data_IF_775724928073
#
_entry.id   IF_775724928073
#
_cell.length_a   1.000
_cell.length_b   1.000
_cell.length_c   1.000
_cell.angle_alpha   90.00
_cell.angle_beta   90.00
_cell.angle_gamma   90.00
#
_symmetry.space_group_name_H-M   'P 1'
#
loop_
_entity.id
_entity.type
_entity.pdbx_description
1 polymer ?
#
# COMPACT_ATOMS: atom_id res chain seq x y z
N UNK A 1 2.21 32.18 14.37
CA UNK A 1 2.55 30.66 14.90
C UNK A 1 2.08 29.82 14.70
N UNK A 2 0.85 29.86 13.45
CA UNK A 2 0.62 28.96 12.83
C UNK A 2 0.91 28.11 12.05
N UNK A 3 2.36 28.84 11.00
CA UNK A 3 2.70 28.63 9.84
C UNK A 3 4.24 27.74 10.51
N UNK A 4 4.65 27.84 11.64
CA UNK A 4 5.75 27.29 12.36
C UNK A 4 5.40 25.89 12.84
N UNK A 5 3.94 25.52 13.21
CA UNK A 5 3.24 24.31 13.53
C UNK A 5 3.50 23.39 12.38
N UNK A 6 2.97 24.33 11.50
CA UNK A 6 2.95 22.98 9.89
C UNK A 6 4.08 22.85 9.61
N UNK A 7 5.23 23.82 9.78
CA UNK A 7 6.48 22.96 9.44
C UNK A 7 6.59 22.44 10.23
N UNK A 8 7.20 22.26 11.70
CA UNK A 8 7.32 21.30 11.96
C UNK A 8 6.75 19.56 12.37
N UNK A 9 5.39 19.76 11.73
CA UNK A 9 4.80 18.47 11.45
C UNK A 9 5.06 18.45 10.25
N UNK A 10 5.11 18.55 9.33
CA UNK A 10 5.97 18.50 7.88
C UNK A 10 7.34 17.98 7.75
N UNK A 11 8.05 18.40 8.91
CA UNK A 11 9.29 17.90 9.41
C UNK A 11 9.04 16.14 10.12
N UNK A 12 8.12 16.48 11.03
CA UNK A 12 8.09 15.20 11.69
C UNK A 12 7.89 13.96 10.69
N UNK A 13 6.82 14.52 9.83
CA UNK A 13 5.99 13.61 9.08
C UNK A 13 6.83 12.95 8.35
N UNK A 14 7.73 13.46 7.94
CA UNK A 14 9.44 13.68 7.21
C UNK A 14 10.22 12.47 7.46
N UNK A 15 10.65 12.54 9.16
CA UNK A 15 11.61 11.80 9.25
C UNK A 15 10.77 10.59 9.73
N UNK A 16 9.60 10.30 10.17
CA UNK A 16 8.48 9.23 10.60
C UNK A 16 9.06 8.38 9.44
N UNK A 17 8.35 9.03 8.24
CA UNK A 17 8.12 8.02 6.49
C UNK A 17 9.58 7.81 6.61
N UNK A 18 11.10 8.14 6.46
CA UNK A 18 12.01 8.12 6.47
C UNK A 18 12.58 7.17 6.94
N UNK A 19 11.96 7.14 8.92
CA UNK A 19 12.56 5.52 9.12
C UNK A 19 11.47 4.44 8.76
N UNK A 20 10.33 4.49 8.58
CA UNK A 20 9.64 3.71 8.18
C UNK A 20 10.61 2.88 7.07
N UNK A 21 10.58 4.08 5.74
CA UNK A 21 11.09 3.18 5.04
C UNK A 21 12.43 2.52 5.30
N UNK A 22 13.50 2.89 5.54
CA UNK A 22 14.81 2.22 6.64
C UNK A 22 14.81 0.85 7.20
N UNK A 23 13.31 1.05 7.63
CA UNK A 23 13.00 -0.55 8.70
C UNK A 23 11.65 -1.42 7.82
N UNK A 24 11.35 -0.73 6.26
CA UNK A 24 9.97 -1.44 6.21
C UNK A 24 10.74 -3.10 5.86
N UNK A 25 11.35 -3.37 5.14
CA UNK A 25 11.79 -4.67 5.17
C UNK A 25 11.65 -5.72 6.60
N UNK A 26 12.18 -4.87 7.61
CA UNK A 26 11.75 -5.49 9.20
C UNK A 26 10.67 -5.73 9.48
N UNK A 27 9.90 -4.63 9.20
CA UNK A 27 7.95 -4.63 9.56
C UNK A 27 7.81 -5.70 8.70
N UNK A 28 7.66 -5.56 7.47
CA UNK A 28 7.41 -6.85 6.37
C UNK A 28 7.30 -8.30 7.21
N UNK A 29 9.16 -8.22 7.17
CA UNK A 29 9.20 -9.69 8.08
C UNK A 29 8.85 -10.32 8.95
N UNK A 30 8.44 -9.47 10.29
CA UNK A 30 7.99 -9.17 11.17
C UNK A 30 6.58 -9.90 11.22
N UNK A 31 5.82 -9.03 10.33
CA UNK A 31 4.31 -8.89 10.53
C UNK A 31 3.81 -8.54 11.80
N UNK A 32 4.61 -7.40 12.52
CA UNK A 32 4.14 -6.57 13.01
C UNK A 32 3.28 -5.53 12.47
N UNK A 33 3.04 -4.89 11.64
CA UNK A 33 2.31 -4.46 11.30
C UNK A 33 0.72 -4.30 10.70
N UNK A 34 0.16 -5.30 11.24
CA UNK A 34 -1.48 -5.63 10.69
C UNK A 34 -2.06 -6.08 11.89
N UNK A 35 -1.60 -4.35 12.68
CA UNK A 35 -2.89 -3.86 13.43
C UNK A 35 -3.86 -2.99 13.03
N UNK A 36 -4.20 -2.90 12.30
CA UNK A 36 -5.42 -2.43 11.59
C UNK A 36 -6.50 -1.66 12.36
N UNK A 37 -6.15 -0.37 12.75
CA UNK A 37 -7.16 0.42 13.54
C UNK A 37 -8.03 1.23 12.48
N UNK A 38 -9.01 0.38 11.86
CA UNK A 38 -10.35 1.13 11.47
C UNK A 38 -9.86 0.42 9.80
N UNK A 39 -10.73 1.16 8.77
CA UNK A 39 -10.78 0.52 7.42
C UNK A 39 -9.18 1.13 6.48
N UNK A 40 -8.47 2.51 7.41
CA UNK A 40 -8.13 3.67 6.70
C UNK A 40 -6.56 4.21 7.20
N UNK A 41 -6.75 2.89 8.66
CA UNK A 41 -5.38 3.21 9.12
C UNK A 41 -3.93 2.14 9.46
N UNK A 42 -3.45 2.01 9.47
CA UNK A 42 -2.34 1.16 10.25
C UNK A 42 -1.20 1.57 11.37
N UNK A 43 -1.08 1.29 12.22
CA UNK A 43 -0.25 1.21 13.42
C UNK A 43 1.27 0.57 13.32
N UNK A 44 1.98 1.80 13.22
CA UNK A 44 3.18 1.06 12.84
C UNK A 44 3.79 1.37 14.40
N UNK A 45 4.75 0.22 14.74
CA UNK A 45 5.83 0.60 16.31
C UNK A 45 7.07 1.27 15.67
N UNK A 46 7.15 2.55 16.06
CA UNK A 46 8.83 3.05 16.12
C UNK A 46 9.49 2.74 17.42
N UNK A 47 10.84 2.11 17.20
CA UNK A 47 11.53 2.55 18.00
C UNK A 47 11.88 3.86 18.28
N UNK A 48 12.05 4.18 19.06
CA UNK A 48 12.47 5.72 20.16
C UNK A 48 13.10 6.41 19.03
N UNK A 49 12.33 7.38 18.32
CA UNK A 49 13.02 8.37 17.15
C UNK A 49 13.42 9.33 18.44
N UNK A 50 14.96 9.34 18.87
CA UNK A 50 15.29 10.57 19.47
C UNK A 50 15.22 11.80 18.79
N UNK A 51 13.97 12.52 19.10
CA UNK A 51 14.15 14.32 18.56
C UNK A 51 15.39 14.71 18.66
N UNK A 52 16.00 15.11 17.95
CA UNK A 52 17.20 16.34 17.84
C UNK A 52 17.12 17.15 19.16
N UNK A 53 18.02 17.23 20.33
CA UNK A 53 18.00 17.78 20.94
C UNK A 53 18.10 18.97 20.49
N UNK A 54 17.70 20.21 19.93
CA UNK A 54 18.34 21.59 19.66
C UNK A 54 18.86 22.54 20.87
N UNK A 55 20.45 22.12 21.23
CA UNK A 55 20.30 23.02 22.28
C UNK A 55 20.89 24.35 21.75
N UNK A 56 20.23 25.62 22.13
CA UNK A 56 20.20 26.65 21.89
C UNK A 56 21.75 26.87 22.43
N UNK A 57 23.30 27.06 21.58
CA UNK A 57 24.25 27.19 22.32
C UNK A 57 23.90 28.83 22.11
N UNK A 58 23.86 29.74 23.76
CA UNK A 58 24.36 30.90 23.60
C UNK A 58 25.77 31.30 23.19
N UNK A 59 25.97 32.46 21.94
CA UNK A 59 26.99 32.54 21.69
C UNK A 59 27.77 33.30 22.99
N UNK A 60 28.68 32.86 23.44
CA UNK A 60 29.89 33.72 24.73
C UNK A 60 30.05 32.90 25.94
N UNK A 61 30.80 31.87 26.32
CA UNK A 61 31.57 31.96 27.04
C UNK A 61 32.51 30.66 26.83
N UNK A 62 33.54 30.86 27.84
CA UNK A 62 34.71 30.29 27.15
C UNK A 62 34.59 29.00 28.41
N UNK A 63 34.48 27.71 28.44
CA UNK A 63 34.47 26.68 29.52
C UNK A 63 35.53 26.31 29.34
N UNK A 64 36.94 26.29 30.06
CA UNK A 64 37.99 25.30 29.49
C UNK A 64 37.70 23.86 30.40
N UNK A 65 37.02 23.09 29.56
CA UNK A 65 36.77 21.99 29.93
C UNK A 65 38.41 21.07 30.35
N UNK A 66 38.92 20.56 31.05
CA UNK A 66 40.13 19.90 31.69
C UNK A 66 39.57 18.80 31.03
N UNK A 67 40.27 17.74 29.89
CA UNK A 67 39.65 16.62 29.77
C UNK A 67 40.98 15.81 28.92
N UNK A 68 41.14 14.91 28.68
CA UNK A 68 42.71 14.34 27.86
C UNK A 68 42.13 13.41 26.54
N UNK A 69 40.40 14.02 26.25
CA UNK A 69 40.36 13.74 24.99
C UNK A 69 40.82 14.41 23.53
N UNK A 70 40.85 13.31 22.57
CA UNK A 70 41.67 14.12 21.39
C UNK A 70 39.89 15.15 20.34
N UNK A 71 40.19 16.26 20.11
CA UNK A 71 39.46 16.59 19.29
C UNK A 71 38.37 16.09 18.39
N UNK A 72 37.40 15.47 18.41
CA UNK A 72 36.32 14.68 17.26
C UNK A 72 36.19 13.30 17.65
N UNK A 73 35.97 12.61 18.37
CA UNK A 73 35.78 11.86 19.37
C UNK A 73 34.42 11.94 20.06
N UNK A 74 33.30 11.01 19.54
CA UNK A 74 31.69 10.73 20.04
C UNK A 74 32.35 10.44 21.67
N UNK A 75 31.88 10.95 22.49
CA UNK A 75 31.54 10.41 24.04
C UNK A 75 30.79 9.32 24.50
N UNK A 76 30.21 8.61 23.60
CA UNK A 76 29.39 7.36 23.63
C UNK A 76 29.53 6.99 22.48
N UNK A 77 30.36 5.60 22.27
CA UNK A 77 30.44 4.28 21.87
C UNK A 77 29.26 3.54 22.03
N UNK A 78 28.23 2.91 21.18
CA UNK A 78 27.78 2.14 21.03
C UNK A 78 28.00 0.52 21.57
N UNK A 79 28.03 0.39 22.96
CA UNK A 79 28.53 -0.96 22.78
C UNK A 79 27.57 -2.20 22.40
N UNK A 80 27.95 -2.74 21.40
CA UNK A 80 27.39 -4.35 21.16
C UNK A 80 27.90 -5.25 22.20
N UNK A 81 26.66 -5.36 23.08
CA UNK A 81 26.71 -6.36 23.65
C UNK A 81 25.61 -7.72 22.97
N UNK A 82 26.25 -8.42 22.82
CA UNK A 82 25.57 -10.13 23.07
C UNK A 82 25.46 -9.99 23.89
N UNK A 83 24.23 -9.99 24.80
CA UNK A 83 23.60 -10.05 26.46
C UNK A 83 22.52 -10.64 26.33
N UNK A 84 22.29 -11.71 26.79
CA UNK A 84 20.33 -12.63 27.27
C UNK A 84 20.04 -11.13 27.90
N UNK A 85 18.69 -11.02 27.90
CA UNK A 85 17.76 -10.24 28.82
C UNK A 85 17.77 -9.99 30.08
N UNK A 86 18.60 -9.30 30.27
CA UNK A 86 18.61 -9.30 32.04
C UNK A 86 17.92 -8.22 32.00
N UNK A 87 16.78 -8.10 33.34
CA UNK A 87 16.54 -7.20 34.01
C UNK A 87 16.82 -5.71 34.08
N UNK A 88 16.84 -5.17 33.53
CA UNK A 88 17.87 -3.67 34.02
C UNK A 88 17.09 -2.81 34.36
N UNK A 89 17.82 -1.59 35.06
CA UNK A 89 17.15 -0.83 35.81
C UNK A 89 16.62 0.47 35.16
N UNK A 90 17.32 0.64 33.55
CA UNK A 90 16.54 1.29 32.73
C UNK A 90 15.36 1.12 32.32
N UNK A 91 14.93 2.98 32.17
CA UNK A 91 13.47 2.33 31.64
C UNK A 91 13.04 2.37 30.32
N UNK A 92 12.41 0.98 29.92
CA UNK A 92 12.27 0.58 28.58
C UNK A 92 11.94 1.77 27.67
N UNK A 93 12.59 1.75 26.20
CA UNK A 93 12.25 2.40 25.38
C UNK A 93 10.90 2.71 25.28
N UNK A 94 10.53 4.09 24.81
CA UNK A 94 9.15 4.27 24.52
C UNK A 94 8.79 3.65 22.84
N UNK A 95 8.35 2.61 22.98
CA UNK A 95 7.83 2.67 21.43
C UNK A 95 6.75 3.75 21.21
N UNK A 96 7.35 4.73 20.05
CA UNK A 96 5.88 5.42 19.40
C UNK A 96 5.30 4.95 18.37
N UNK A 97 3.81 4.86 18.65
CA UNK A 97 3.24 4.00 17.81
C UNK A 97 2.74 5.03 16.87
N UNK A 98 2.54 5.04 15.53
CA UNK A 98 2.59 6.10 14.14
C UNK A 98 1.10 5.51 13.45
N UNK A 99 0.13 6.16 13.72
CA UNK A 99 -0.81 5.71 12.72
C UNK A 99 -0.30 6.43 11.17
N UNK A 100 -0.58 5.14 10.16
CA UNK A 100 -0.46 5.95 8.23
C UNK A 100 -1.46 5.52 8.03
N UNK A 101 -1.77 6.38 7.18
CA UNK A 101 -2.75 6.06 6.53
C UNK A 101 -2.45 4.99 4.85
N UNK A 102 -3.61 3.70 4.47
CA UNK A 102 -2.93 3.05 3.56
C UNK A 102 -2.28 3.10 2.29
N UNK A 103 -3.05 4.83 1.95
CA UNK A 103 -2.75 5.34 1.04
C UNK A 103 -1.01 5.77 1.19
N UNK A 104 -0.47 6.41 2.11
CA UNK A 104 1.11 6.98 2.71
C UNK A 104 1.59 5.74 2.56
N UNK A 105 1.24 4.60 3.56
CA UNK A 105 1.82 3.35 3.47
C UNK A 105 2.14 2.37 1.95
N UNK A 106 0.86 2.11 1.07
CA UNK A 106 1.56 2.26 0.02
C UNK A 106 2.34 3.20 -0.82
N UNK A 107 2.45 4.41 -1.01
CA UNK A 107 3.49 5.43 -1.12
C UNK A 107 4.66 4.95 -0.85
N UNK A 108 5.05 4.22 0.58
CA UNK A 108 6.71 4.33 1.14
C UNK A 108 7.04 2.65 0.27
N UNK A 109 6.22 2.28 0.44
CA UNK A 109 6.12 1.00 -0.55
C UNK A 109 6.81 0.80 -2.18
N UNK A 110 5.71 1.75 -2.52
CA UNK A 110 6.01 1.81 -4.40
C UNK A 110 7.60 2.58 -4.37
N UNK A 111 7.84 3.63 -3.57
CA UNK A 111 9.14 4.65 -3.28
C UNK A 111 10.43 3.20 -3.24
N UNK A 112 10.76 1.81 -2.18
CA UNK A 112 11.03 1.26 -1.56
C UNK A 112 11.71 0.54 -2.78
N UNK A 113 10.49 -0.61 -3.32
CA UNK A 113 10.43 -1.24 -4.14
C UNK A 113 10.79 -0.90 -6.17
N UNK A 114 10.79 0.18 -5.85
CA UNK A 114 9.80 1.24 -7.55
C UNK A 114 9.53 0.59 -7.92
N UNK A 115 8.05 0.12 -7.28
CA UNK A 115 7.47 -0.40 -8.24
C UNK A 115 6.67 0.61 -9.29
N UNK A 116 6.32 0.24 -10.49
CA UNK A 116 5.40 0.88 -11.73
C UNK A 116 4.32 1.21 -11.48
N UNK A 117 3.54 1.79 -12.17
CA UNK A 117 2.18 2.41 -11.76
C UNK A 117 1.34 1.52 -12.84
N UNK A 118 0.00 1.12 -12.33
CA UNK A 118 -0.51 0.24 -12.74
C UNK A 118 -1.31 0.74 -13.48
N UNK A 119 -1.21 0.23 -15.16
CA UNK A 119 -2.15 0.80 -16.08
C UNK A 119 -3.39 -0.21 -16.01
N UNK A 120 -4.74 0.39 -15.62
CA UNK A 120 -5.60 -0.65 -16.12
C UNK A 120 -6.23 -0.94 -17.22
N UNK A 121 -6.36 -2.04 -17.89
CA UNK A 121 -6.78 -2.68 -18.88
C UNK A 121 -7.83 -2.52 -19.06
N UNK A 122 -8.95 -2.46 -18.29
CA UNK A 122 -10.65 -2.75 -18.31
C UNK A 122 -11.33 -1.47 -18.77
N UNK A 123 -12.05 -1.55 -19.53
CA UNK A 123 -13.01 -0.65 -20.09
C UNK A 123 -13.17 0.20 -19.31
N UNK A 124 -13.38 1.46 -18.89
CA UNK A 124 -13.72 2.77 -18.31
C UNK A 124 -15.19 3.00 -18.24
N UNK A 125 -15.78 2.23 -17.77
CA UNK A 125 -17.54 2.19 -17.52
C UNK A 125 -18.30 2.33 -16.56
N UNK A 126 -17.53 2.23 -15.25
CA UNK A 126 -18.35 2.66 -14.32
C UNK A 126 -18.05 4.30 -14.17
N UNK A 127 -18.67 5.10 -14.43
CA UNK A 127 -18.84 6.47 -13.87
C UNK A 127 -19.19 6.76 -12.93
N UNK A 128 -18.35 7.37 -11.69
CA UNK A 128 -18.31 7.99 -10.64
C UNK A 128 -18.58 9.20 -10.61
N UNK A 129 -19.82 10.12 -10.81
CA UNK A 129 -19.91 11.21 -10.13
C UNK A 129 -19.35 11.43 -8.95
N UNK A 130 -18.11 12.71 -8.96
CA UNK A 130 -17.75 13.13 -8.06
C UNK A 130 -17.80 14.70 -8.26
N UNK A 131 -17.98 15.17 -7.42
CA UNK A 131 -18.47 16.79 -7.27
C UNK A 131 -16.76 17.37 -7.03
N UNK A 132 -16.70 18.13 -8.07
CA UNK A 132 -15.43 18.73 -7.94
C UNK A 132 -16.06 20.46 -7.81
N UNK A 133 -15.55 21.02 -6.99
CA UNK A 133 -15.62 22.63 -7.26
C UNK A 133 -14.75 23.21 -7.74
N UNK A 134 -14.58 23.44 -9.18
CA UNK A 134 -13.87 22.97 -10.46
C UNK A 134 -14.56 24.80 -10.97
N UNK A 135 -15.77 24.72 -10.70
CA UNK A 135 -16.17 25.61 -12.12
C UNK A 135 -16.92 26.80 -10.84
N UNK A 136 -16.53 27.86 -11.94
CA UNK A 136 -16.91 29.28 -10.94
C UNK A 136 -18.05 30.27 -11.72
N UNK A 137 -19.34 30.47 -10.57
CA UNK A 137 -20.44 31.10 -11.44
C UNK A 137 -20.40 32.84 -10.64
N UNK A 138 -21.14 33.60 -11.70
CA UNK A 138 -21.67 34.62 -11.28
C UNK A 138 -22.50 35.03 -10.11
N UNK A 139 -23.70 34.30 -10.01
CA UNK A 139 -24.34 33.72 -8.98
C UNK A 139 -23.92 32.48 -8.48
N UNK A 140 -24.25 32.50 -6.71
CA UNK A 140 -24.06 31.62 -5.86
C UNK A 140 -24.57 32.22 -4.46
N UNK A 141 -24.59 31.35 -3.71
CA UNK A 141 -24.51 31.68 -1.98
C UNK A 141 -23.59 31.74 -1.77
N UNK A 142 -23.73 33.36 -0.88
CA UNK A 142 -22.84 33.88 -0.07
C UNK A 142 -21.26 33.08 0.79
N UNK A 143 -21.36 32.15 1.00
CA UNK A 143 -20.84 31.25 1.79
C UNK A 143 -19.98 30.36 0.79
N UNK A 144 -20.01 30.38 -0.63
CA UNK A 144 -19.09 30.20 -1.87
C UNK A 144 -18.25 31.47 -2.69
N UNK A 145 -18.60 32.37 -2.18
CA UNK A 145 -17.81 33.21 -2.56
C UNK A 145 -16.28 33.07 -2.37
N UNK A 146 -15.83 33.23 -3.99
CA UNK A 146 -14.28 32.71 -4.38
C UNK A 146 -13.58 34.44 -4.31
N UNK A 147 -13.45 35.00 -3.08
CA UNK A 147 -12.74 36.60 -2.55
C UNK A 147 -11.84 36.57 -3.62
N UNK A 148 -10.61 35.77 -3.87
CA UNK A 148 -9.69 36.39 -4.57
C UNK A 148 -9.83 36.73 -5.91
N UNK A 149 -11.24 36.19 -6.87
CA UNK A 149 -11.42 36.26 -7.61
C UNK A 149 -12.44 37.35 -7.99
N UNK A 150 -13.28 38.06 -7.15
CA UNK A 150 -14.04 38.79 -6.60
C UNK A 150 -13.53 39.87 -6.67
N UNK A 151 -12.19 40.16 -5.54
CA UNK A 151 -11.32 40.90 -5.40
C UNK A 151 -10.52 41.61 -6.57
N UNK A 152 -10.33 40.44 -7.41
CA UNK A 152 -9.20 40.79 -8.60
C UNK A 152 -9.98 41.50 -10.16
N UNK A 153 -11.31 41.19 -9.91
CA UNK A 153 -12.27 41.48 -10.85
C UNK A 153 -12.74 42.96 -10.18
N UNK A 154 -12.63 43.29 -9.46
CA UNK A 154 -13.17 44.51 -8.52
C UNK A 154 -12.24 45.62 -9.08
N UNK A 155 -10.82 45.38 -8.88
CA UNK A 155 -9.70 45.96 -8.65
C UNK A 155 -9.70 46.12 -10.74
N UNK A 156 -9.82 45.01 -11.49
CA UNK A 156 -9.77 45.34 -12.62
C UNK A 156 -10.82 46.67 -13.38
N UNK A 157 -11.75 46.14 -12.72
CA UNK A 157 -13.00 47.17 -13.04
C UNK A 157 -12.61 48.47 -12.35
N UNK A 158 -12.07 49.23 -11.57
CA UNK A 158 -11.70 50.39 -10.84
C UNK A 158 -10.78 51.12 -11.57
N UNK A 159 -9.56 49.70 -12.01
CA UNK A 159 -8.53 50.50 -12.69
C UNK A 159 -8.84 50.95 -14.22
N UNK A 160 -10.16 50.00 -14.26
CA UNK A 160 -10.48 50.94 -16.21
C UNK A 160 -11.30 51.94 -15.96
N UNK A 161 -11.94 52.09 -14.92
CA UNK A 161 -13.06 53.01 -14.58
C UNK A 161 -12.39 54.37 -14.13
N UNK A 162 -10.99 53.93 -14.12
CA UNK A 162 -10.27 55.33 -13.14
C UNK A 162 -10.73 55.69 -12.06
N UNK A 163 -10.48 54.96 -11.02
CA UNK A 163 -11.45 55.06 -9.86
C UNK A 163 -10.62 54.09 -8.37
N UNK A 164 -9.38 54.01 -9.62
CA UNK A 164 -8.37 53.47 -8.27
C UNK A 164 -7.66 54.35 -7.71
N UNK A 165 -7.38 54.32 -6.89
CA UNK A 165 -6.18 55.77 -6.23
C UNK A 165 -4.81 54.50 -5.13
N UNK A 166 -3.47 54.44 -6.04
CA UNK A 166 -2.60 53.87 -5.71
C UNK A 166 -2.45 54.19 -4.29
N UNK A 167 -2.65 55.57 -3.79
CA UNK A 167 -1.70 56.58 -3.05
C UNK A 167 -3.02 55.79 -1.37
N UNK A 168 -4.55 55.66 -1.44
CA UNK A 168 -5.28 54.64 -1.16
C UNK A 168 -5.86 53.86 -1.19
N UNK A 169 -5.29 52.54 -1.29
CA UNK A 169 -5.84 51.30 -2.01
C UNK A 169 -6.91 50.85 -1.32
N UNK A 170 -7.85 51.10 -1.97
CA UNK A 170 -9.95 50.84 -1.47
C UNK A 170 -10.35 49.61 -2.63
N UNK A 171 -10.77 49.07 -2.70
CA UNK A 171 -11.40 47.88 -3.67
C UNK A 171 -12.45 47.44 -3.01
N UNK A 172 -13.78 48.03 -3.57
CA UNK A 172 -14.91 48.13 -3.04
C UNK A 172 -15.71 46.87 -4.46
N UNK A 173 -15.50 45.66 -4.07
CA UNK A 173 -16.49 44.59 -4.74
C UNK A 173 -17.86 45.04 -4.62
N UNK A 174 -18.50 45.44 -6.24
CA UNK A 174 -19.88 45.68 -6.60
C UNK A 174 -21.00 44.06 -6.92
N UNK A 175 -21.80 44.29 -6.75
CA UNK A 175 -22.64 42.66 -6.94
C UNK A 175 -22.16 42.13 -8.35
N UNK A 176 -21.87 42.92 -9.76
CA UNK A 176 -21.14 41.81 -10.43
C UNK A 176 -19.84 41.63 -10.42
N UNK A 177 -19.07 42.40 -9.55
CA UNK A 177 -17.72 41.23 -9.70
C UNK A 177 -17.40 40.33 -8.74
N UNK A 178 -18.71 39.47 -8.06
CA UNK A 178 -18.80 38.27 -7.31
C UNK A 178 -18.56 37.09 -8.24
N UNK A 179 -18.15 36.00 -7.30
CA UNK A 179 -17.09 35.15 -8.42
C UNK A 179 -17.75 34.28 -7.40
N UNK A 180 -18.29 32.83 -7.94
CA UNK A 180 -18.75 31.84 -6.41
C UNK A 180 -18.07 30.38 -7.03
N UNK A 181 -18.14 29.78 -5.87
CA UNK A 181 -17.39 28.34 -6.21
C UNK A 181 -18.95 27.98 -6.63
N UNK A 182 -18.46 26.96 -8.14
CA UNK A 182 -19.01 25.84 -8.41
C UNK A 182 -19.27 24.69 -8.45
N UNK A 183 -19.95 23.35 -8.04
CA UNK A 183 -19.53 22.17 -8.63
C UNK A 183 -19.54 21.91 -9.99
N UNK A 184 -18.87 20.96 -10.64
CA UNK A 184 -19.28 20.50 -12.47
C UNK A 184 -19.50 18.77 -11.70
N UNK A 185 -20.28 18.20 -12.00
CA UNK A 185 -20.12 17.07 -11.96
C UNK A 185 -19.01 16.45 -13.13
N UNK A 186 -17.63 15.86 -12.67
CA UNK A 186 -16.72 15.46 -13.35
C UNK A 186 -16.92 13.72 -13.64
N UNK A 187 -17.62 13.37 -14.69
CA UNK A 187 -17.66 12.29 -15.12
C UNK A 187 -15.77 11.11 -14.70
N UNK A 188 -15.52 10.64 -13.82
CA UNK A 188 -14.57 10.40 -14.06
C UNK A 188 -14.44 8.56 -14.27
N UNK A 189 -14.01 7.72 -15.38
CA UNK A 189 -13.77 6.58 -15.74
C UNK A 189 -13.05 6.22 -14.40
N UNK A 190 -14.27 5.18 -13.76
CA UNK A 190 -13.79 4.61 -12.23
C UNK A 190 -13.36 3.32 -12.89
N UNK A 191 -11.69 2.68 -12.59
CA UNK A 191 -11.28 1.60 -12.79
C UNK A 191 -11.79 0.94 -11.94
N UNK A 192 -12.45 -0.68 -11.71
CA UNK A 192 -12.42 -1.03 -10.70
C UNK A 192 -11.47 -2.46 -11.15
N UNK A 193 -11.18 -3.61 -9.94
CA UNK A 193 -10.67 -4.44 -9.85
C UNK A 193 -10.57 -5.22 -8.72
N UNK A 194 -11.00 -6.84 -9.34
CA UNK A 194 -10.99 -8.04 -8.17
C UNK A 194 -10.10 -8.61 -8.00
N UNK A 195 -9.29 -8.41 -6.65
CA UNK A 195 -8.26 -9.85 -6.42
C UNK A 195 -8.72 -11.12 -6.13
N UNK A 196 -8.23 -11.77 -6.36
CA UNK A 196 -8.67 -13.02 -6.22
C UNK A 196 -7.12 -14.35 -5.25
N UNK A 197 -7.43 -13.94 -3.96
CA UNK A 197 -6.14 -14.89 -2.99
C UNK A 197 -6.34 -16.69 -2.88
N UNK A 198 -5.59 -17.22 -3.68
CA UNK A 198 -6.00 -18.81 -3.50
C UNK A 198 -4.83 -19.42 -2.74
N UNK A 199 -5.32 -19.95 -1.14
CA UNK A 199 -3.83 -20.20 -0.44
C UNK A 199 -4.17 -21.47 -0.37
N UNK A 200 -3.14 -22.38 -0.50
CA UNK A 200 -3.07 -24.01 0.36
C UNK A 200 -2.96 -23.94 1.39
N UNK A 201 -4.05 -24.88 2.46
CA UNK A 201 -4.09 -25.10 3.30
C UNK A 201 -3.71 -26.47 3.59
N UNK A 202 -3.31 -27.40 2.85
CA UNK A 202 -3.24 -28.77 3.23
C UNK A 202 -1.63 -28.86 4.84
N UNK A 203 -1.58 -30.29 4.94
CA UNK A 203 -0.81 -30.24 6.15
C UNK A 203 0.38 -30.40 5.74
N UNK A 204 1.03 -29.77 4.72
CA UNK A 204 2.64 -29.66 4.62
C UNK A 204 2.90 -28.42 4.76
N UNK A 205 1.67 -27.39 4.65
CA UNK A 205 2.05 -25.78 5.30
C UNK A 205 1.23 -26.06 6.35
N UNK A 206 2.30 -24.78 6.99
CA UNK A 206 2.66 -24.72 8.53
C UNK A 206 2.21 -23.56 8.95
N UNK A 207 1.86 -23.42 9.71
CA UNK A 207 1.52 -22.13 10.72
C UNK A 207 2.32 -20.73 9.73
N UNK A 208 3.89 -20.83 9.95
CA UNK A 208 4.45 -20.16 9.38
C UNK A 208 4.33 -19.91 8.03
N UNK A 209 3.88 -20.81 6.87
CA UNK A 209 3.83 -20.14 5.75
C UNK A 209 2.77 -19.67 5.54
N UNK A 210 1.06 -20.01 6.80
CA UNK A 210 0.37 -19.16 6.58
C UNK A 210 0.68 -18.17 6.90
N UNK A 211 1.50 -17.94 7.48
CA UNK A 211 1.67 -16.34 7.85
C UNK A 211 1.98 -15.56 6.76
N UNK A 212 3.05 -15.74 6.12
CA UNK A 212 4.14 -15.42 4.77
C UNK A 212 2.78 -15.03 4.07
N UNK A 213 2.06 -15.74 3.38
CA UNK A 213 0.72 -15.63 2.68
C UNK A 213 -0.13 -14.24 2.83
N UNK A 214 -0.26 -14.32 4.44
CA UNK A 214 -0.96 -13.20 4.88
C UNK A 214 -0.61 -11.85 4.84
N UNK A 215 0.86 -12.23 5.23
CA UNK A 215 1.87 -10.81 4.76
C UNK A 215 1.86 -10.40 3.62
N UNK A 216 2.01 -11.27 2.58
CA UNK A 216 1.89 -10.95 1.33
C UNK A 216 0.88 -10.28 0.67
N UNK A 217 -0.48 -11.23 1.15
CA UNK A 217 -1.48 -10.87 0.57
C UNK A 217 -2.14 -9.42 1.54
N UNK A 218 -1.70 -9.00 2.33
CA UNK A 218 -1.68 -7.48 2.98
C UNK A 218 -1.19 -6.31 2.17
N UNK A 219 0.08 -6.85 1.84
CA UNK A 219 1.01 -5.62 1.10
C UNK A 219 0.59 -5.71 -0.52
N UNK A 220 0.65 -6.97 -1.23
CA UNK A 220 -0.09 -6.86 -2.60
C UNK A 220 -1.91 -6.35 -2.92
N UNK A 221 -2.63 -6.16 -1.58
CA UNK A 221 -3.68 -5.70 -1.83
C UNK A 221 -3.43 -4.13 -1.14
N UNK A 222 -3.19 -3.72 -0.34
CA UNK A 222 -2.10 -2.49 0.11
C UNK A 222 -2.59 -1.31 -1.52
N UNK A 223 -0.91 -2.36 -2.00
CA UNK A 223 -0.56 -1.45 -3.38
C UNK A 223 -1.64 -1.32 -4.62
N UNK A 224 -2.05 -2.40 -4.73
CA UNK A 224 -3.57 -2.26 -5.70
C UNK A 224 -4.54 -1.79 -5.42
N UNK A 225 -4.88 -1.29 -4.45
CA UNK A 225 -6.04 -0.70 -3.48
C UNK A 225 -5.87 1.04 -3.86
N UNK A 226 -4.46 1.29 -3.92
CA UNK A 226 -4.46 2.64 -4.36
C UNK A 226 -4.60 3.25 -5.92
N UNK A 227 -4.55 1.76 -6.63
CA UNK A 227 -4.62 2.54 -7.95
C UNK A 227 -5.83 2.03 -8.75
N UNK A 228 -6.97 1.47 -7.96
CA UNK A 228 -8.42 1.50 -8.21
C UNK A 228 -8.85 2.52 -7.20
N UNK A 229 -10.07 2.80 -7.88
CA UNK A 229 -11.27 3.55 -7.30
C UNK A 229 -12.12 2.82 -6.21
N UNK A 230 -12.40 0.90 -6.39
CA UNK A 230 -12.99 0.33 -6.16
C UNK A 230 -12.10 -1.42 -6.30
N UNK A 231 -11.57 -1.80 -5.86
CA UNK A 231 -11.47 -2.95 -4.99
C UNK A 231 -11.94 -4.54 -4.06
N UNK A 232 -12.69 -5.46 -5.25
CA UNK A 232 -12.83 -6.38 -4.38
C UNK A 232 -12.11 -7.65 -4.21
N UNK A 233 -11.84 -8.09 -2.71
CA UNK A 233 -11.42 -9.11 -3.15
C UNK A 233 -11.93 -10.56 -2.18
N UNK A 234 -11.38 -11.29 -3.20
CA UNK A 234 -12.23 -13.20 -3.24
C UNK A 234 -11.43 -13.91 -2.49
N UNK A 235 -11.34 -14.61 -1.49
CA UNK A 235 -10.81 -15.07 -0.46
C UNK A 235 -11.00 -16.85 -0.77
N UNK A 236 -10.14 -18.00 -1.43
CA UNK A 236 -10.62 -19.19 -1.26
C UNK A 236 -9.39 -19.75 -0.76
N UNK A 237 -9.63 -20.81 -0.27
CA UNK A 237 -9.14 -21.97 0.27
C UNK A 237 -9.23 -23.18 -0.01
N UNK A 238 -7.39 -23.70 -0.21
CA UNK A 238 -8.07 -25.33 -0.87
C UNK A 238 -7.17 -26.30 -0.38
N UNK A 239 -7.49 -27.46 -0.14
CA UNK A 239 -7.20 -28.47 0.10
C UNK A 239 -7.81 -29.59 -0.89
N UNK A 240 -7.73 -30.68 -0.79
CA UNK A 240 -8.67 -31.75 -1.67
C UNK A 240 -10.09 -30.81 -2.44
N UNK A 241 -10.36 -29.91 -1.56
CA UNK A 241 -11.25 -29.47 -1.70
C UNK A 241 -11.42 -27.57 -2.02
N UNK A 242 -11.81 -26.74 -2.74
CA UNK A 242 -11.53 -25.46 -2.62
C UNK A 242 -12.91 -25.07 -2.15
N UNK A 243 -13.23 -24.09 -1.47
CA UNK A 243 -14.04 -23.18 -0.91
C UNK A 243 -13.67 -21.88 -0.61
N UNK A 244 -14.96 -20.69 -1.41
CA UNK A 244 -14.72 -19.35 -1.22
C UNK A 244 -15.06 -19.50 0.34
N UNK A 245 -14.21 -18.48 1.22
CA UNK A 245 -14.13 -18.12 2.76
C UNK A 245 -14.44 -16.83 2.35
N UNK A 246 -14.73 -16.19 3.99
CA UNK A 246 -14.68 -14.36 4.13
C UNK A 246 -12.86 -14.32 4.68
N UNK A 247 -12.78 -13.18 4.93
CA UNK A 247 -11.17 -12.31 5.11
C UNK A 247 -11.01 -13.18 6.06
N UNK A 248 -11.83 -13.72 7.54
CA UNK A 248 -11.48 -13.54 8.28
C UNK A 248 -10.97 -15.41 8.87
N UNK A 249 -11.95 -15.70 8.04
CA UNK A 249 -11.75 -17.69 7.98
C UNK A 249 -9.92 -17.71 6.94
N UNK A 250 -10.40 -16.78 5.94
CA UNK A 250 -9.00 -17.18 5.15
C UNK A 250 -7.50 -16.62 6.07
N UNK A 251 -7.45 -15.58 7.25
CA UNK A 251 -6.63 -15.36 7.67
C UNK A 251 -6.41 -16.14 8.98
N UNK A 252 -7.22 -17.20 9.70
CA UNK A 252 -7.15 -17.79 10.61
C UNK A 252 -7.51 -19.60 10.31
N UNK A 253 -8.00 -19.63 9.32
CA UNK A 253 -7.53 -21.19 9.22
C UNK A 253 -6.45 -22.28 9.06
N UNK A 254 -6.61 -23.31 9.86
CA UNK A 254 -5.74 -23.90 10.65
C UNK A 254 -6.16 -25.86 10.13
N UNK A 255 -6.63 -25.79 8.90
CA UNK A 255 -7.23 -26.85 8.35
C UNK A 255 -5.84 -27.91 7.45
N UNK A 256 -5.81 -29.31 7.63
CA UNK A 256 -5.00 -30.00 6.98
C UNK A 256 -5.76 -30.60 6.72
N UNK A 257 -5.38 -31.23 5.07
CA UNK A 257 -6.24 -32.01 4.21
C UNK A 257 -5.19 -32.51 3.34
N UNK A 258 -5.19 -33.07 2.35
CA UNK A 258 -4.46 -33.41 0.80
C UNK A 258 -4.69 -32.39 0.17
N UNK A 259 -3.71 -32.49 -0.99
CA UNK A 259 -3.80 -31.26 -1.78
C UNK A 259 -4.15 -31.66 -3.18
N UNK A 260 -4.99 -30.94 -4.09
CA UNK A 260 -5.74 -31.03 -5.09
C UNK A 260 -5.97 -29.68 -5.83
N UNK A 261 -5.05 -28.88 -6.19
CA UNK A 261 -4.57 -27.62 -6.76
C UNK A 261 -5.68 -27.35 -7.84
N UNK A 262 -6.04 -28.51 -8.72
CA UNK A 262 -7.02 -28.12 -9.86
C UNK A 262 -8.47 -27.97 -9.05
N UNK A 263 -9.00 -27.72 -8.19
CA UNK A 263 -10.15 -27.36 -7.03
C UNK A 263 -10.17 -26.31 -6.96
N UNK A 264 -9.10 -25.56 -6.59
CA UNK A 264 -9.06 -23.78 -6.46
C UNK A 264 -8.78 -23.26 -8.03
N UNK A 265 -8.68 -23.64 -8.92
CA UNK A 265 -8.40 -22.92 -10.53
C UNK A 265 -10.02 -23.20 -10.98
N UNK A 266 -10.97 -24.25 -10.45
CA UNK A 266 -12.09 -24.37 -10.86
C UNK A 266 -12.68 -23.74 -10.29
N UNK A 267 -12.42 -23.51 -9.14
CA UNK A 267 -13.56 -22.18 -8.12
C UNK A 267 -13.09 -20.56 -8.74
N UNK A 268 -11.74 -20.74 -8.58
CA UNK A 268 -11.68 -19.13 -9.01
C UNK A 268 -12.42 -18.86 -10.72
N UNK A 269 -11.89 -19.64 -11.36
CA UNK A 269 -13.30 -19.65 -12.90
C UNK A 269 -14.34 -19.65 -12.93
N UNK A 270 -14.96 -20.05 -12.15
CA UNK A 270 -16.78 -20.59 -12.19
C UNK A 270 -16.78 -18.99 -11.19
N UNK A 271 -16.21 -18.37 -9.94
CA UNK A 271 -16.19 -16.75 -9.37
C UNK A 271 -15.92 -16.22 -10.44
N UNK A 272 -15.19 -15.75 -11.34
CA UNK A 272 -14.45 -14.74 -12.42
C UNK A 272 -15.88 -14.74 -13.26
N UNK A 273 -16.49 -16.14 -13.92
CA UNK A 273 -17.53 -16.10 -14.82
C UNK A 273 -18.26 -15.45 -14.21
N UNK A 274 -18.90 -15.81 -13.00
CA UNK A 274 -20.01 -15.69 -12.49
C UNK A 274 -20.69 -13.87 -11.94
N UNK A 275 -19.19 -13.71 -11.36
CA UNK A 275 -19.72 -12.39 -10.72
C UNK A 275 -18.42 -11.17 -11.58
N UNK A 276 -17.19 -11.28 -12.70
CA UNK A 276 -16.39 -10.51 -12.78
C UNK A 276 -16.04 -10.89 -13.95
N UNK A 277 -16.72 -10.47 -14.20
CA UNK A 277 -16.68 -10.24 -16.52
C UNK A 277 -15.31 -9.60 -16.67
N UNK A 278 -14.14 -10.14 -17.73
CA UNK A 278 -13.17 -9.43 -17.58
C UNK A 278 -13.56 -7.72 -18.88
N UNK A 279 -14.82 -7.90 -19.17
CA UNK A 279 -14.58 -6.62 -19.90
C UNK A 279 -14.88 -5.77 -18.83
N UNK A 280 -15.41 -5.85 -17.40
CA UNK A 280 -15.63 -4.43 -16.95
C UNK A 280 -14.66 -4.54 -15.79
N UNK A 281 -13.85 -5.51 -15.32
CA UNK A 281 -13.04 -5.67 -14.06
C UNK A 281 -11.51 -5.94 -14.39
N UNK A 282 -11.06 -5.50 -13.77
CA UNK A 282 -9.58 -5.48 -13.92
C UNK A 282 -9.21 -6.80 -12.89
N UNK A 283 -8.41 -7.95 -13.19
CA UNK A 283 -8.51 -9.35 -12.69
C UNK A 283 -7.01 -9.50 -12.25
N UNK A 284 -7.24 -9.89 -10.77
CA UNK A 284 -5.63 -10.50 -10.26
C UNK A 284 -5.70 -11.71 -9.36
N UNK A 285 -4.58 -12.70 -10.15
CA UNK A 285 -5.04 -13.89 -9.14
C UNK A 285 -4.17 -13.96 -8.49
N UNK A 286 -3.77 -14.48 -7.11
CA UNK A 286 -2.37 -14.84 -6.70
C UNK A 286 -2.34 -16.41 -6.01
N UNK A 287 -2.09 -17.46 -6.01
CA UNK A 287 -1.75 -18.22 -5.66
C UNK A 287 -0.89 -19.06 -4.67
N UNK A 288 -1.29 -19.28 -3.63
CA UNK A 288 0.19 -19.42 -2.99
C UNK A 288 0.18 -20.88 -1.94
N UNK A 289 1.30 -22.12 -2.79
CA UNK A 289 1.34 -23.52 -1.86
C UNK A 289 2.58 -23.44 -1.83
N UNK A 290 2.91 -24.58 -1.17
CA UNK A 290 4.35 -25.37 -1.04
C UNK A 290 4.51 -26.30 -2.23
N UNK A 291 3.63 -26.27 -3.19
CA UNK A 291 4.09 -27.28 -4.24
C UNK A 291 4.03 -28.44 -4.32
N UNK A 292 2.73 -28.96 -3.12
CA UNK A 292 2.86 -30.27 -3.09
C UNK A 292 1.13 -30.52 -4.38
N UNK A 293 1.20 -30.94 -5.21
CA UNK A 293 0.26 -31.55 -5.61
C UNK A 293 0.27 -33.04 -6.09
N UNK A 294 -1.35 -33.49 -6.32
CA UNK A 294 -1.14 -35.08 -7.04
C UNK A 294 -0.56 -35.26 -8.34
N UNK A 295 0.42 -35.98 -8.80
CA UNK A 295 0.88 -36.03 -9.87
C UNK A 295 -0.19 -36.27 -11.16
N UNK A 296 -1.14 -36.09 -11.39
CA UNK A 296 -2.34 -36.95 -11.93
C UNK A 296 -2.90 -35.66 -11.89
N UNK A 297 -3.11 -34.24 -11.40
CA UNK A 297 -3.48 -33.12 -11.31
C UNK A 297 -2.83 -32.04 -11.80
N UNK A 298 -1.83 -31.75 -12.01
CA UNK A 298 -0.80 -31.42 -13.00
C UNK A 298 -0.95 -30.66 -14.05
N UNK A 299 -0.81 -31.84 -14.99
CA UNK A 299 -1.74 -31.42 -16.34
C UNK A 299 -3.06 -30.44 -16.70
N UNK A 300 -3.99 -31.21 -15.69
CA UNK A 300 -5.65 -30.49 -15.40
C UNK A 300 -5.57 -29.13 -14.79
N UNK A 301 -4.50 -28.52 -13.91
CA UNK A 301 -4.17 -27.22 -13.44
C UNK A 301 -3.62 -26.29 -14.72
N UNK A 302 -2.46 -27.17 -15.04
CA UNK A 302 -2.22 -26.32 -16.71
C UNK A 302 -3.20 -25.90 -17.48
N UNK A 303 -3.94 -26.64 -17.88
CA UNK A 303 -5.57 -26.76 -18.66
C UNK A 303 -5.97 -25.80 -18.58
N UNK A 304 -6.39 -25.48 -17.43
CA UNK A 304 -7.04 -24.39 -16.69
C UNK A 304 -6.63 -23.36 -16.34
N UNK A 305 -5.42 -23.33 -16.06
CA UNK A 305 -5.24 -22.01 -16.28
C UNK A 305 -4.64 -21.56 -17.83
N UNK A 306 -4.44 -22.14 -18.59
CA UNK A 306 -4.18 -21.47 -20.01
C UNK A 306 -5.01 -21.21 -21.01
N UNK A 307 -6.51 -21.90 -20.38
CA UNK A 307 -7.54 -22.18 -21.14
C UNK A 307 -8.74 -21.02 -20.66
N UNK A 308 -8.77 -20.91 -19.81
CA UNK A 308 -9.80 -20.30 -18.44
C UNK A 308 -9.40 -19.22 -18.04
N UNK A 309 -8.16 -19.12 -17.12
CA UNK A 309 -7.86 -18.22 -16.20
C UNK A 309 -7.02 -16.83 -16.76
N UNK A 310 -6.19 -17.79 -17.46
CA UNK A 310 -4.86 -16.01 -17.94
C UNK A 310 -5.50 -15.62 -19.06
N UNK A 311 -6.17 -16.12 -20.09
CA UNK A 311 -6.79 -15.22 -20.65
C UNK A 311 -8.03 -13.98 -20.11
N UNK A 312 -7.94 -13.84 -19.03
CA UNK A 312 -9.02 -13.25 -18.36
C UNK A 312 -8.27 -12.40 -17.25
N UNK A 313 -7.37 -12.97 -17.10
CA UNK A 313 -6.79 -12.42 -15.48
C UNK A 313 -5.77 -11.21 -16.62
N UNK A 314 -5.50 -10.20 -15.22
CA UNK A 314 -4.44 -9.06 -15.79
C UNK A 314 -2.89 -9.38 -15.39
N UNK A 315 -2.76 -10.24 -14.43
CA UNK A 315 -1.88 -10.69 -14.05
C UNK A 315 -2.07 -12.29 -12.86
N UNK A 316 -1.60 -12.90 -13.18
CA UNK A 316 -1.88 -14.22 -12.20
C UNK A 316 -0.43 -14.74 -11.61
N UNK A 317 -0.08 -14.54 -10.67
CA UNK A 317 0.66 -14.47 -9.41
C UNK A 317 1.24 -16.13 -9.23
N UNK A 318 2.10 -16.34 -9.12
CA UNK A 318 2.21 -18.41 -8.15
C UNK A 318 3.41 -17.81 -7.41
N UNK A 319 3.17 -17.81 -6.21
CA UNK A 319 3.90 -18.20 -4.72
C UNK A 319 4.35 -19.30 -4.29
N UNK A 320 5.44 -19.97 -4.24
CA UNK A 320 6.18 -21.18 -3.69
C UNK A 320 6.75 -20.89 -2.58
N UNK A 321 5.73 -20.71 -1.50
CA UNK A 321 6.18 -21.31 0.26
C UNK A 321 6.62 -22.44 0.36
N UNK A 322 8.16 -21.74 1.06
CA UNK A 322 8.69 -23.52 0.84
C UNK A 322 8.45 -24.06 2.00
N UNK A 323 8.08 -24.88 2.33
CA UNK A 323 7.88 -25.95 3.52
C UNK A 323 8.57 -26.89 4.03
N UNK A 324 9.21 -27.82 4.89
CA UNK A 324 9.85 -28.69 4.99
C UNK A 324 9.65 -29.64 4.65
N UNK A 325 8.33 -30.03 4.22
CA UNK A 325 7.76 -31.15 3.77
C UNK A 325 6.92 -30.83 2.29
N UNK A 326 7.20 -29.84 1.92
CA UNK A 326 6.03 -29.77 0.69
C UNK A 326 7.66 -29.89 -0.58
N UNK A 327 7.31 -30.73 -2.02
CA UNK A 327 7.92 -31.17 -2.49
C UNK A 327 8.30 -30.00 -3.73
N UNK A 328 7.26 -28.78 -3.92
CA UNK A 328 8.28 -27.46 -4.72
C UNK A 328 7.59 -27.98 -6.48
N UNK A 329 7.54 -28.86 -6.62
CA UNK A 329 7.33 -29.95 -8.04
C UNK A 329 6.65 -29.10 -9.00
N UNK A 330 5.14 -28.18 -8.55
CA UNK A 330 4.56 -27.32 -8.86
C UNK A 330 4.89 -26.15 -9.70
N UNK A 331 5.56 -25.55 -9.01
CA UNK A 331 7.07 -24.38 -9.08
C UNK A 331 7.27 -24.30 -10.55
N UNK A 332 8.20 -25.79 -10.66
CA UNK A 332 8.87 -25.76 -12.19
C UNK A 332 7.74 -25.77 -13.34
N UNK A 333 6.61 -26.65 -13.11
CA UNK A 333 5.71 -26.44 -14.35
C UNK A 333 4.73 -24.80 -14.73
N UNK A 334 4.80 -24.14 -13.38
CA UNK A 334 4.49 -23.08 -13.99
C UNK A 334 4.97 -21.98 -14.21
N UNK A 335 6.39 -22.19 -13.63
CA UNK A 335 7.71 -21.39 -14.51
C UNK A 335 7.56 -21.54 -15.70
N UNK A 336 7.84 -22.77 -16.18
CA UNK A 336 8.01 -22.85 -18.12
C UNK A 336 6.38 -21.99 -18.33
N UNK A 337 5.32 -21.73 -18.04
CA UNK A 337 4.27 -21.05 -18.38
C UNK A 337 5.23 -19.38 -18.66
N UNK A 338 5.84 -18.79 -17.83
CA UNK A 338 6.51 -17.43 -18.19
C UNK A 338 6.68 -16.88 -19.21
N UNK A 339 7.53 -18.06 -19.61
CA UNK A 339 7.91 -17.58 -21.40
C UNK A 339 7.07 -17.71 -22.14
N UNK A 340 6.00 -17.89 -21.94
CA UNK A 340 4.62 -18.15 -23.36
C UNK A 340 3.36 -17.37 -22.84
N UNK A 341 3.93 -16.43 -21.17
CA UNK A 341 2.43 -15.93 -20.62
C UNK A 341 3.41 -14.54 -20.13
N UNK A 342 3.05 -13.73 -20.61
CA UNK A 342 3.39 -12.10 -19.89
C UNK A 342 3.02 -11.65 -18.64
N UNK A 343 1.55 -12.29 -18.52
CA UNK A 343 1.14 -12.38 -17.50
C UNK A 343 0.90 -13.03 -16.48
N UNK A 344 2.12 -13.87 -16.49
CA UNK A 344 2.92 -14.80 -15.44
C UNK A 344 3.67 -14.26 -14.90
N UNK A 345 3.38 -14.27 -13.41
CA UNK A 345 4.42 -13.86 -12.33
C UNK A 345 4.82 -15.25 -11.49
N UNK A 346 5.98 -15.40 -11.40
CA UNK A 346 6.39 -17.07 -9.90
C UNK A 346 7.36 -16.07 -9.16
N UNK A 347 7.46 -16.56 -7.72
CA UNK A 347 7.81 -16.58 -7.16
C UNK A 347 8.15 -17.29 -6.32
N UNK A 348 9.55 -17.61 -5.26
CA UNK A 348 10.19 -17.96 -4.40
C UNK A 348 9.90 -17.06 -3.03
N UNK A 349 9.32 -18.16 -1.84
CA UNK A 349 9.52 -17.48 -0.56
C UNK A 349 9.97 -18.60 -0.07
N UNK A 350 11.29 -18.60 0.92
CA UNK A 350 11.43 -19.77 1.53
C UNK A 350 11.32 -19.23 3.03
N UNK A 351 11.65 -17.88 3.42
CA UNK A 351 11.23 -17.84 4.81
C UNK A 351 10.85 -15.97 4.54
N UNK A 352 10.40 -15.39 5.95
CA UNK A 352 10.09 -14.50 5.83
C UNK A 352 10.95 -13.02 5.44
N UNK A 353 11.85 -13.30 5.25
CA UNK A 353 12.90 -12.03 4.74
C UNK A 353 12.74 -11.83 3.38
N UNK A 354 12.54 -13.19 2.12
CA UNK A 354 12.30 -13.05 0.76
C UNK A 354 10.78 -12.34 0.66
N UNK A 355 9.85 -12.38 1.55
CA UNK A 355 8.41 -11.11 1.17
C UNK A 355 8.50 -10.08 0.14
N UNK A 356 9.51 -9.52 0.80
CA UNK A 356 9.45 -7.81 -0.17
C UNK A 356 10.30 -8.55 -1.00
N UNK A 357 11.03 -9.24 -1.76
CA UNK A 357 11.58 -9.58 -3.19
C UNK A 357 10.35 -10.16 -3.81
N UNK A 358 9.43 -10.76 -3.24
CA UNK A 358 8.85 -11.96 -3.87
C UNK A 358 7.29 -10.64 -4.06
N UNK A 359 6.47 -9.67 -3.04
CA UNK A 359 5.99 -8.31 -3.59
C UNK A 359 6.76 -7.81 -4.77
N UNK A 360 7.75 -7.32 -4.48
CA UNK A 360 8.67 -6.80 -5.93
C UNK A 360 8.17 -7.53 -7.21
N UNK A 361 8.14 -8.71 -7.48
CA UNK A 361 8.20 -9.77 -8.48
C UNK A 361 6.85 -9.72 -9.18
N UNK A 362 5.89 -9.70 -8.25
CA UNK A 362 5.03 -9.93 -8.58
C UNK A 362 4.20 -8.37 -9.06
N UNK A 363 4.59 -7.45 -8.35
CA UNK A 363 4.15 -6.28 -8.95
C UNK A 363 4.97 -5.33 -9.50
N UNK A 364 6.02 -6.17 -10.24
CA UNK A 364 7.29 -5.15 -11.31
C UNK A 364 6.77 -5.36 -12.49
N UNK A 365 5.80 -5.75 -13.30
CA UNK A 365 5.15 -6.07 -14.30
C UNK A 365 4.16 -4.50 -14.85
N UNK A 366 3.97 -3.55 -13.70
CA UNK A 366 2.89 -2.80 -13.89
C UNK A 366 1.34 -3.03 -14.11
N UNK A 367 0.91 -4.18 -14.08
CA UNK A 367 -0.01 -4.98 -15.22
C UNK A 367 -1.68 -4.78 -14.47
#
# INVERSE_FOLDING_TARGET
>A
VGQKIEQDLQRFRKLVRGKVKSDLSKYISRGEMIGKKGKDFVSIPLPSINPPQFRYGKRNSGGVGVGDGKPGQPLTQPEDGDGEPQAGDSPGGHILEVDLTMEELAEILGEELALPRIEPRGKKNVVTEKDKYTSIRSVGPESLRHFKRTYKRALKRQIAAGTYDAGNPLIIPVREDKQYRSWKEVQKPDSVACIVYMMDVSGSMTDEQKEIVRIESFWIDTWIKKHYNGVETVYIIHDAVAAEVDEHTFYHTRESGGTKISSAYNLCNKIIDARYPPSDWNLYAFHFSDGDNWGDDVPKCLDILNEKILPKVNLFGYGQVESPYGSGEFYEHIHELTDNHENVVVSRVPDRDAILGSIKEFLSTGR
#
